data_IF_342428631122
#
_entry.id   IF_342428631122
#
_cell.length_a   1.000
_cell.length_b   1.000
_cell.length_c   1.000
_cell.angle_alpha   90.00
_cell.angle_beta   90.00
_cell.angle_gamma   90.00
#
_symmetry.space_group_name_H-M   'P 1'
#
loop_
_entity.id
_entity.type
_entity.pdbx_description
1 polymer ?
#
# COMPACT_ATOMS: atom_id res chain seq x y z
N UNK A 1 1.25 1.61 6.51
CA UNK A 1 1.48 0.16 6.00
C UNK A 1 2.35 0.25 5.11
N UNK A 2 3.33 -1.01 4.89
CA UNK A 2 4.64 -1.10 3.80
C UNK A 2 4.49 -1.48 2.53
N UNK A 3 3.24 -1.77 2.18
CA UNK A 3 3.62 -1.43 0.20
C UNK A 3 4.36 -0.28 -0.34
N UNK A 4 3.40 0.77 0.65
CA UNK A 4 4.29 1.74 -0.57
C UNK A 4 6.04 1.44 -0.86
N UNK A 5 7.14 1.07 0.16
CA UNK A 5 8.04 0.29 -0.31
C UNK A 5 8.42 -0.39 -1.31
N UNK A 6 6.98 -1.07 -1.47
CA UNK A 6 7.46 -1.79 -2.59
C UNK A 6 7.26 -1.10 -4.18
N UNK A 7 6.76 -0.24 -3.75
CA UNK A 7 6.61 1.27 -5.09
C UNK A 7 7.86 1.78 -5.00
N UNK A 8 8.25 1.97 -4.03
CA UNK A 8 9.91 2.30 -3.75
C UNK A 8 11.10 1.26 -5.15
N UNK A 9 10.73 0.44 -4.10
CA UNK A 9 12.13 -0.64 -4.63
C UNK A 9 11.40 -1.60 -6.57
N UNK A 10 10.22 -1.05 -6.70
CA UNK A 10 9.71 -1.32 -8.11
C UNK A 10 10.29 0.16 -8.98
N UNK A 11 10.30 1.79 -8.35
CA UNK A 11 10.92 2.63 -9.24
C UNK A 11 12.14 3.13 -9.06
N UNK A 12 13.04 2.53 -8.20
CA UNK A 12 14.30 2.19 -8.08
C UNK A 12 15.32 1.18 -9.01
N UNK A 13 14.42 0.22 -8.91
CA UNK A 13 14.63 -0.73 -10.10
C UNK A 13 15.06 -0.73 -11.39
N UNK A 14 13.96 0.61 -11.88
CA UNK A 14 14.00 0.95 -13.08
C UNK A 14 14.67 2.61 -12.91
N UNK A 15 15.20 2.90 -12.77
CA UNK A 15 16.00 4.40 -12.47
C UNK A 15 15.07 5.83 -12.55
N UNK A 16 13.60 5.29 -11.77
CA UNK A 16 12.66 6.19 -11.46
C UNK A 16 12.29 6.72 -10.64
N UNK A 17 13.46 8.25 -10.36
CA UNK A 17 13.91 8.44 -9.35
C UNK A 17 12.89 9.82 -9.37
N UNK A 18 11.89 10.33 -9.87
CA UNK A 18 11.33 11.77 -9.61
C UNK A 18 10.18 11.56 -9.22
N UNK A 19 10.14 10.93 -7.85
CA UNK A 19 9.28 10.42 -6.87
C UNK A 19 9.11 11.21 -5.34
N UNK A 20 8.49 11.30 -5.56
CA UNK A 20 8.61 12.30 -3.77
C UNK A 20 7.17 11.48 -2.92
N UNK A 21 8.19 10.95 -1.42
CA UNK A 21 7.30 10.18 -0.99
C UNK A 21 6.73 11.04 0.37
N UNK A 22 5.14 11.25 -0.10
CA UNK A 22 4.43 12.65 0.88
C UNK A 22 3.90 11.68 2.24
N UNK A 23 3.96 12.65 3.07
CA UNK A 23 2.55 12.14 4.12
C UNK A 23 1.80 13.07 4.39
N UNK A 24 0.89 12.56 5.06
CA UNK A 24 -0.68 13.30 5.17
C UNK A 24 -0.79 14.52 5.09
N UNK A 25 0.85 15.22 5.38
CA UNK A 25 0.24 16.72 5.74
C UNK A 25 0.81 17.73 4.15
N UNK A 26 1.98 16.93 3.66
CA UNK A 26 2.18 17.09 2.52
C UNK A 26 0.55 17.37 1.15
N UNK A 27 -0.36 16.20 1.21
CA UNK A 27 -1.33 16.30 0.53
C UNK A 27 -2.28 17.70 0.92
N UNK A 28 -2.51 17.97 2.44
CA UNK A 28 -3.14 18.97 3.18
C UNK A 28 -3.00 20.61 2.95
N UNK A 29 -1.49 20.29 2.57
CA UNK A 29 -0.60 21.51 1.76
C UNK A 29 -0.42 22.03 0.83
N UNK A 30 -0.90 21.06 -0.16
CA UNK A 30 -1.12 20.83 -1.99
C UNK A 30 0.08 20.81 -2.23
N UNK A 31 0.95 19.92 -1.89
CA UNK A 31 2.43 19.14 -2.56
C UNK A 31 1.53 18.41 -3.73
N UNK A 32 0.24 18.22 -4.42
CA UNK A 32 -0.07 17.51 -5.58
C UNK A 32 -0.19 18.29 -6.52
N UNK A 33 -0.17 19.65 -6.71
CA UNK A 33 -0.16 20.94 -7.80
C UNK A 33 0.98 20.81 -8.42
N UNK A 34 2.13 20.03 -7.84
CA UNK A 34 3.56 20.17 -8.85
C UNK A 34 4.11 18.81 -9.27
N UNK A 35 3.15 17.85 -9.21
CA UNK A 35 3.15 16.69 -9.56
C UNK A 35 2.20 16.43 -10.89
N UNK A 36 2.48 15.31 -11.73
CA UNK A 36 1.07 14.99 -12.50
C UNK A 36 0.45 13.72 -12.56
N UNK A 37 0.76 13.09 -11.21
CA UNK A 37 0.71 11.76 -10.70
C UNK A 37 0.65 11.68 -9.34
N UNK A 38 -0.45 11.12 -8.96
CA UNK A 38 -0.57 10.79 -7.46
C UNK A 38 -0.93 9.19 -7.49
N UNK A 39 -0.17 8.39 -6.28
CA UNK A 39 -0.25 6.60 -6.15
C UNK A 39 -0.67 7.68 -4.46
N UNK A 40 -1.77 6.52 -3.91
CA UNK A 40 -1.93 5.92 -2.94
C UNK A 40 -1.97 4.49 -2.98
N UNK A 41 -0.80 3.91 -1.77
CA UNK A 41 -0.85 2.46 -1.80
C UNK A 41 -1.85 1.46 -0.76
N UNK A 42 -1.74 0.49 -0.67
CA UNK A 42 -2.59 -0.24 0.28
C UNK A 42 -1.96 0.01 1.83
N UNK A 43 -2.99 -0.47 2.78
CA UNK A 43 -3.18 0.21 3.81
C UNK A 43 -4.40 -0.48 4.71
N UNK A 44 -4.34 0.73 5.03
CA UNK A 44 -5.83 0.74 6.58
C UNK A 44 -6.81 1.61 5.68
N UNK A 45 -7.64 1.28 5.22
CA UNK A 45 -8.31 2.24 4.14
C UNK A 45 -9.11 3.42 5.00
N UNK A 46 -9.60 3.55 6.71
CA UNK A 46 -9.94 4.46 6.57
C UNK A 46 -9.33 4.84 7.74
N UNK A 47 -7.89 5.04 7.85
CA UNK A 47 -6.53 5.63 8.20
C UNK A 47 -6.29 6.80 7.52
N UNK A 48 -6.27 6.00 6.28
CA UNK A 48 -5.70 6.88 4.98
C UNK A 48 -7.29 7.91 4.76
N UNK A 49 -8.29 7.67 4.75
CA UNK A 49 -9.23 8.40 4.73
C UNK A 49 -9.42 9.64 5.63
N UNK A 50 -9.14 9.04 7.07
CA UNK A 50 -8.99 10.33 7.83
C UNK A 50 -7.87 11.03 7.88
N UNK A 51 -6.99 10.48 7.58
CA UNK A 51 -5.46 11.72 6.70
C UNK A 51 -6.10 12.20 6.34
N UNK A 52 -6.61 12.04 4.78
CA UNK A 52 -6.87 13.17 4.01
C UNK A 52 -8.21 13.69 3.87
N UNK A 53 -9.02 13.42 5.29
CA UNK A 53 -9.96 14.40 5.42
C UNK A 53 -10.01 15.64 5.19
N UNK A 54 -11.43 16.37 4.59
CA UNK A 54 -11.71 17.80 4.58
C UNK A 54 -10.11 17.87 3.22
N UNK A 55 -9.54 19.10 3.52
CA UNK A 55 -8.24 19.71 2.62
C UNK A 55 -7.58 18.46 1.80
N UNK A 56 -6.87 17.26 2.61
CA UNK A 56 -6.68 16.56 1.45
C UNK A 56 -7.47 15.96 0.22
N UNK A 57 -8.67 15.79 0.80
CA UNK A 57 -9.62 14.75 -0.58
C UNK A 57 -9.92 16.27 -1.49
N UNK A 58 -10.10 17.40 -0.83
CA UNK A 58 -10.64 18.75 -1.58
C UNK A 58 -9.15 18.91 -2.50
N UNK A 59 -7.75 18.82 -2.20
CA UNK A 59 -6.97 19.12 -3.02
C UNK A 59 -6.85 17.81 -3.79
N UNK A 60 -7.06 16.94 -3.47
CA UNK A 60 -6.96 15.47 -4.45
C UNK A 60 -7.82 15.45 -5.83
N UNK A 61 -9.07 15.94 -5.41
CA UNK A 61 -10.27 16.36 -6.13
C UNK A 61 -10.20 16.78 -7.16
N UNK A 62 -9.26 18.72 -6.55
CA UNK A 62 -8.96 19.52 -7.48
C UNK A 62 -8.06 18.76 -8.62
N UNK A 63 -7.03 18.44 -7.97
CA UNK A 63 -6.10 18.01 -9.00
C UNK A 63 -6.23 16.60 -9.81
N UNK A 64 -7.09 15.92 -9.85
CA UNK A 64 -7.69 14.95 -10.56
C UNK A 64 -8.80 15.86 -11.54
N UNK A 65 -9.44 16.64 -11.32
CA UNK A 65 -10.22 17.26 -12.09
C UNK A 65 -9.65 18.30 -13.25
N UNK A 66 -8.31 18.67 -12.32
CA UNK A 66 -7.68 19.76 -13.55
C UNK A 66 -6.48 18.69 -14.10
N UNK A 67 -6.75 17.59 -14.51
CA UNK A 67 -6.22 17.15 -15.34
C UNK A 67 -4.89 15.84 -14.73
N UNK A 68 -4.77 15.76 -13.10
CA UNK A 68 -3.99 14.78 -13.05
C UNK A 68 -4.53 13.23 -12.70
N UNK A 69 -3.58 12.40 -12.52
CA UNK A 69 -3.57 11.41 -12.80
C UNK A 69 -4.07 10.79 -11.47
N UNK A 70 -4.68 9.64 -10.71
CA UNK A 70 -4.90 9.45 -9.45
C UNK A 70 -4.62 7.83 -9.81
N UNK A 71 -3.52 7.13 -8.99
CA UNK A 71 -3.28 5.45 -8.89
C UNK A 71 -3.62 5.01 -7.35
N UNK A 72 -4.95 4.12 -7.11
CA UNK A 72 -5.04 3.81 -5.91
C UNK A 72 -4.93 2.25 -6.01
N UNK A 73 -3.82 1.62 -5.01
CA UNK A 73 -3.87 0.40 -4.62
C UNK A 73 -4.47 -0.20 -3.79
N UNK A 74 -4.76 -1.17 -3.56
CA UNK A 74 -5.94 -2.09 -2.54
C UNK A 74 -6.59 -1.08 -2.08
N UNK A 75 -6.25 -1.07 -0.83
CA UNK A 75 -6.89 0.36 0.15
C UNK A 75 -6.72 1.85 -0.37
N UNK A 76 -5.92 1.84 -1.14
CA UNK A 76 -6.11 3.17 -2.10
C UNK A 76 -7.18 3.10 -3.29
N UNK A 77 -7.33 2.04 -3.65
CA UNK A 77 -8.71 1.83 -4.10
C UNK A 77 -10.11 1.97 -4.36
N UNK A 78 -9.88 1.88 -2.80
CA UNK A 78 -11.76 2.01 -2.07
C UNK A 78 -11.56 3.34 -2.17
N UNK A 79 -10.75 4.13 -1.78
CA UNK A 79 -10.92 5.82 -1.18
C UNK A 79 -12.26 6.43 -2.46
N UNK A 80 -12.26 6.63 -3.74
CA UNK A 80 -12.88 7.05 -4.75
C UNK A 80 -14.14 6.39 -5.01
N UNK A 81 -14.20 5.09 -4.60
CA UNK A 81 -15.66 4.27 -4.96
C UNK A 81 -16.92 4.96 -3.90
N UNK A 82 -17.83 5.04 -4.71
CA UNK A 82 -19.11 5.03 -3.91
C UNK A 82 -19.42 4.54 -2.67
N UNK A 83 -19.34 5.59 -1.71
CA UNK A 83 -19.37 4.53 -0.45
C UNK A 83 -20.48 6.30 0.51
N UNK A 84 -21.69 5.87 1.44
CA UNK A 84 -22.37 6.47 2.42
C UNK A 84 -21.55 6.72 3.77
N UNK A 85 -20.49 6.46 3.89
CA UNK A 85 -19.61 6.34 5.69
C UNK A 85 -18.45 6.98 5.43
N UNK A 86 -18.27 7.82 6.69
CA UNK A 86 -17.47 8.90 6.74
C UNK A 86 -16.11 8.36 7.46
N UNK A 87 -15.06 8.73 6.61
CA UNK A 87 -14.69 9.68 5.84
C UNK A 87 -15.17 9.52 4.11
N UNK A 88 -14.83 8.46 3.64
CA UNK A 88 -14.90 8.44 2.20
C UNK A 88 -15.74 8.95 1.23
N UNK A 89 -17.28 9.25 1.75
CA UNK A 89 -18.16 10.11 1.05
C UNK A 89 -17.45 11.03 0.95
N UNK A 90 -16.92 11.86 1.25
CA UNK A 90 -16.18 12.73 1.12
C UNK A 90 -15.47 13.08 -0.24
N UNK A 91 -14.91 11.66 -0.63
CA UNK A 91 -14.46 11.71 -1.91
C UNK A 91 -14.80 11.27 -3.34
N UNK A 92 -15.53 10.18 -3.03
CA UNK A 92 -16.53 9.81 -4.28
C UNK A 92 -16.77 10.24 -5.49
N UNK A 93 -15.72 10.25 -5.98
CA UNK A 93 -15.30 10.59 -7.49
C UNK A 93 -15.43 9.59 -8.95
N UNK A 94 -15.30 7.95 -8.05
CA UNK A 94 -15.68 7.69 -9.39
C UNK A 94 -17.01 6.07 -9.15
N UNK A 95 -17.93 6.63 -10.34
CA UNK A 95 -19.59 5.38 -9.81
C UNK A 95 -19.08 4.02 -10.12
N UNK A 96 -18.09 3.45 -10.02
CA UNK A 96 -17.66 1.51 -10.15
C UNK A 96 -18.45 1.64 -8.65
N UNK A 97 -19.19 0.11 -8.21
CA UNK A 97 -18.81 -0.54 -7.42
C UNK A 97 -18.24 -1.52 -7.28
N UNK A 98 -18.39 -2.25 -5.92
CA UNK A 98 -17.91 -3.60 -5.35
C UNK A 98 -18.63 -4.67 -5.31
N UNK A 99 -18.37 -5.66 -5.62
CA UNK A 99 -18.50 -7.11 -5.34
C UNK A 99 -18.05 -7.33 -3.74
N UNK A 100 -17.57 -7.24 -3.14
CA UNK A 100 -16.64 -7.77 -2.08
C UNK A 100 -17.38 -7.00 -0.54
N UNK A 101 -18.05 -6.07 -0.91
CA UNK A 101 -19.05 -5.52 0.58
C UNK A 101 -20.45 -7.06 0.99
N UNK A 102 -20.40 -6.49 2.18
CA UNK A 102 -21.16 -6.99 3.06
C UNK A 102 -22.10 -6.40 3.84
N UNK A 103 -23.49 -6.33 3.68
CA UNK A 103 -24.15 -5.89 5.35
C UNK A 103 -24.12 -6.50 6.87
N UNK A 104 -24.37 -5.76 7.74
CA UNK A 104 -25.08 -6.95 8.68
C UNK A 104 -24.25 -7.97 9.27
N UNK A 105 -22.30 -8.75 8.79
CA UNK A 105 -21.64 -9.40 9.35
C UNK A 105 -21.92 -9.53 10.71
N UNK A 106 -22.13 -10.58 11.82
CA UNK A 106 -21.68 -10.30 12.72
C UNK A 106 -20.48 -10.54 13.31
N UNK A 107 -20.41 -9.99 14.43
CA UNK A 107 -18.81 -9.64 15.26
C UNK A 107 -18.16 -11.22 15.56
N UNK A 108 -18.93 -12.15 15.46
CA UNK A 108 -18.64 -13.37 16.00
C UNK A 108 -18.03 -14.06 14.38
N UNK A 109 -18.34 -13.26 13.32
CA UNK A 109 -18.10 -13.94 11.69
C UNK A 109 -17.36 -13.18 11.42
N UNK A 110 -17.02 -11.91 11.83
CA UNK A 110 -15.67 -10.96 11.71
C UNK A 110 -14.19 -11.13 12.86
N UNK A 111 -14.28 -12.72 13.14
CA UNK A 111 -13.30 -12.58 14.29
C UNK A 111 -11.72 -12.66 13.60
N UNK A 112 -11.58 -12.74 11.99
CA UNK A 112 -10.06 -12.18 11.92
C UNK A 112 -9.97 -11.04 10.91
N UNK A 113 -9.00 -10.43 11.11
CA UNK A 113 -9.09 -9.73 10.08
C UNK A 113 -8.32 -9.95 9.24
N UNK A 114 -8.02 -11.02 8.99
CA UNK A 114 -7.94 -11.43 7.55
C UNK A 114 -8.65 -11.74 6.51
N UNK A 115 -10.07 -12.57 7.19
CA UNK A 115 -11.46 -12.54 6.30
C UNK A 115 -12.10 -11.87 5.85
N UNK A 116 -12.12 -10.47 6.66
CA UNK A 116 -13.09 -9.18 6.44
C UNK A 116 -12.19 -8.16 7.39
N UNK A 117 -12.69 -6.66 6.69
CA UNK A 117 -12.49 -5.79 7.74
C UNK A 117 -13.96 -4.92 7.50
N UNK A 118 -14.24 -4.53 9.13
CA UNK A 118 -15.41 -4.05 9.07
C UNK A 118 -15.66 -2.57 8.48
N UNK A 119 -16.23 -1.76 7.83
CA UNK A 119 -16.30 -0.56 7.39
C UNK A 119 -17.74 0.37 8.33
N UNK A 120 -17.66 0.25 9.03
CA UNK A 120 -19.38 0.67 9.87
C UNK A 120 -20.26 0.23 10.04
N UNK A 121 -20.64 0.35 9.29
CA UNK A 121 -21.96 -0.92 8.75
C UNK A 121 -22.28 -2.09 8.17
N UNK A 122 -20.61 -1.85 7.20
CA UNK A 122 -20.84 -3.06 5.86
C UNK A 122 -19.04 -3.52 6.59
N UNK A 123 -18.67 -4.67 5.57
CA UNK A 123 -17.76 -5.49 5.90
C UNK A 123 -17.18 -5.75 4.28
N UNK A 124 -15.96 -5.15 4.39
CA UNK A 124 -15.32 -5.66 3.25
C UNK A 124 -14.71 -7.22 3.29
N UNK A 125 -15.11 -8.38 2.66
CA UNK A 125 -14.22 -9.34 2.51
C UNK A 125 -13.47 -9.29 2.05
N UNK A 126 -12.70 -10.44 2.16
CA UNK A 126 -11.39 -10.79 0.80
C UNK A 126 -11.33 -12.38 0.84
N UNK A 127 -12.26 -12.35 -1.00
CA UNK A 127 -12.36 -13.73 -1.34
C UNK A 127 -11.41 -14.45 -1.69
N UNK A 128 -10.09 -13.77 -1.50
CA UNK A 128 -8.70 -14.50 -1.61
C UNK A 128 -7.65 -13.85 -0.68
N UNK A 129 -6.53 -14.70 -0.48
CA UNK A 129 -5.16 -13.93 -0.56
C UNK A 129 -3.81 -14.91 -0.87
N UNK A 130 -2.95 -14.04 -1.80
CA UNK A 130 -2.09 -14.28 -2.19
C UNK A 130 -2.54 -14.51 -3.42
N UNK A 131 -1.38 -15.13 -4.14
CA UNK A 131 -1.39 -15.24 -5.77
C UNK A 131 -3.27 -15.61 -6.22
N UNK A 132 -3.28 -14.41 -7.04
CA UNK A 132 -4.39 -14.60 -8.32
C UNK A 132 -3.79 -14.61 -9.65
N UNK A 133 -4.57 -15.26 -10.39
CA UNK A 133 -4.38 -15.28 -12.19
C UNK A 133 -5.30 -13.93 -12.76
N UNK A 134 -4.69 -13.02 -13.69
CA UNK A 134 -4.98 -12.07 -14.27
C UNK A 134 -5.07 -12.06 -15.70
N UNK A 135 -5.94 -11.84 -16.39
CA UNK A 135 -5.98 -11.94 -17.81
C UNK A 135 -5.93 -10.55 -18.17
N UNK A 136 -5.14 -10.22 -19.59
CA UNK A 136 -5.07 -8.63 -19.53
C UNK A 136 -4.53 -8.92 -21.09
N UNK A 137 -5.52 -8.00 -21.83
CA UNK A 137 -5.88 -8.83 -22.83
C UNK A 137 -5.56 -9.94 -23.98
N UNK A 138 -6.03 -10.94 -22.85
CA UNK A 138 -5.72 -12.24 -23.34
C UNK A 138 -4.33 -13.22 -23.23
N UNK A 139 -3.34 -12.32 -21.87
CA UNK A 139 -2.29 -12.57 -21.21
C UNK A 139 -2.34 -13.21 -20.31
N UNK A 140 -2.38 -14.37 -19.55
CA UNK A 140 -2.13 -14.92 -18.32
C UNK A 140 -1.02 -14.22 -17.53
N UNK A 141 -1.04 -13.44 -16.50
CA UNK A 141 -0.18 -12.67 -15.23
C UNK A 141 -0.54 -13.63 -14.05
N UNK A 142 0.52 -13.09 -13.39
CA UNK A 142 -0.01 -13.74 -11.35
C UNK A 142 0.48 -12.28 -11.06
N UNK A 143 -0.40 -12.47 -10.05
CA UNK A 143 -0.38 -10.99 -8.89
C UNK A 143 -0.66 -11.11 -7.72
N UNK A 144 0.00 -10.69 -6.77
CA UNK A 144 -0.87 -10.65 -5.30
C UNK A 144 -2.06 -10.19 -4.80
N UNK A 145 -2.88 -10.77 -4.06
CA UNK A 145 -4.25 -9.99 -3.63
C UNK A 145 -4.56 -9.82 -2.18
N UNK A 146 -4.50 -9.01 -1.65
CA UNK A 146 -4.40 -9.01 -0.24
C UNK A 146 -5.50 -8.02 0.52
N UNK A 147 -6.74 -8.49 -0.21
CA UNK A 147 -8.07 -7.73 0.29
C UNK A 147 -8.47 -6.15 -0.71
N UNK A 148 -7.82 -6.08 -1.04
CA UNK A 148 -8.13 -5.18 -2.39
C UNK A 148 -9.57 -5.06 -3.08
N UNK A 149 -10.09 -4.26 -3.71
CA UNK A 149 -11.41 -4.44 -4.51
C UNK A 149 -11.30 -5.23 -5.03
N UNK A 150 -12.24 -6.03 -5.47
CA UNK A 150 -13.46 -6.89 -6.63
C UNK A 150 -14.55 -5.91 -6.97
N UNK A 151 -14.23 -5.33 -7.67
CA UNK A 151 -14.93 -4.52 -9.01
C UNK A 151 -16.45 -5.31 -9.39
N UNK A 152 -17.65 -4.65 -9.74
CA UNK A 152 -18.80 -5.04 -10.92
C UNK A 152 -18.17 -4.81 -11.80
N UNK A 153 -18.79 -5.65 -12.44
CA UNK A 153 -18.70 -4.78 -14.10
C UNK A 153 -19.12 -3.17 -14.11
N UNK A 154 -18.02 -2.42 -14.43
CA UNK A 154 -18.57 -1.22 -14.64
C UNK A 154 -19.66 -0.65 -15.29
N UNK A 155 -20.72 0.50 -15.70
CA UNK A 155 -21.17 0.78 -16.74
C UNK A 155 -20.79 1.63 -18.20
N UNK A 156 -19.45 2.73 -16.98
CA UNK A 156 -19.15 3.33 -18.02
C UNK A 156 -17.74 3.79 -17.77
N UNK A 157 -17.02 2.79 -16.84
CA UNK A 157 -15.25 3.08 -16.76
C UNK A 157 -14.77 1.85 -17.75
N UNK A 158 -13.84 1.91 -17.97
CA UNK A 158 -12.90 1.09 -18.42
C UNK A 158 -12.56 -0.35 -17.68
N UNK A 159 -12.45 -1.74 -17.90
CA UNK A 159 -11.41 -2.18 -17.69
C UNK A 159 -10.68 -2.71 -17.97
N UNK A 160 -9.43 -2.71 -17.46
CA UNK A 160 -8.08 -3.35 -18.08
C UNK A 160 -8.01 -4.45 -18.12
N UNK A 161 -8.37 -5.14 -16.60
CA UNK A 161 -7.42 -6.13 -16.43
C UNK A 161 -8.90 -6.98 -15.72
N UNK A 162 -8.99 -8.25 -15.41
CA UNK A 162 -9.97 -9.50 -15.35
C UNK A 162 -9.70 -10.45 -14.57
N UNK A 163 -9.97 -10.89 -13.22
CA UNK A 163 -9.49 -12.13 -12.49
C UNK A 163 -9.82 -13.25 -13.46
N UNK A 164 -9.13 -14.28 -13.33
CA UNK A 164 -9.48 -15.76 -13.72
C UNK A 164 -9.47 -16.66 -12.83
N UNK A 165 -8.93 -16.31 -12.14
CA UNK A 165 -8.80 -17.41 -10.69
C UNK A 165 -7.62 -17.11 -9.63
N UNK A 166 -7.53 -18.07 -8.91
CA UNK A 166 -6.31 -18.36 -7.71
C UNK A 166 -5.21 -19.37 -8.65
N UNK A 167 -4.31 -18.92 -7.94
CA UNK A 167 -2.68 -19.77 -8.05
C UNK A 167 -2.76 -20.34 -7.11
N UNK A 168 -2.55 -22.13 -7.13
CA UNK A 168 -2.38 -23.03 -6.15
C UNK A 168 -2.32 -22.71 -4.64
N UNK A 169 -1.25 -21.64 -4.06
CA UNK A 169 -0.60 -21.36 -3.04
C UNK A 169 -1.44 -20.71 -2.28
N UNK A 170 -2.55 -19.85 -2.95
CA UNK A 170 -3.22 -18.67 -2.27
C UNK A 170 -4.34 -19.14 -1.52
N UNK A 171 -4.18 -18.63 0.02
CA UNK A 171 -5.67 -18.80 1.11
C UNK A 171 -6.98 -18.51 0.69
N UNK A 172 -7.82 -18.85 0.74
CA UNK A 172 -9.15 -18.62 1.03
C UNK A 172 -9.75 -19.01 2.31
N UNK A 173 -10.72 -18.27 2.99
CA UNK A 173 -11.28 -18.36 3.89
C UNK A 173 -12.64 -18.64 3.96
N UNK A 174 -12.80 -18.64 2.85
CA UNK A 174 -14.76 -19.20 2.07
C UNK A 174 -14.13 -20.44 1.49
N UNK A 175 -15.30 -21.20 0.85
CA UNK A 175 -15.45 -22.03 0.01
C UNK A 175 -14.98 -21.71 -1.13
N UNK A 176 -14.26 -22.69 -2.20
CA UNK A 176 -14.04 -22.45 -3.98
C UNK A 176 -15.00 -21.37 -4.51
N UNK A 177 -16.12 -21.99 -4.34
CA UNK A 177 -17.41 -22.26 -5.28
C UNK A 177 -17.87 -20.73 -5.20
N UNK A 178 -17.61 -19.87 -3.58
CA UNK A 178 -17.80 -18.36 -3.10
C UNK A 178 -17.31 -17.95 -3.63
N UNK A 179 -15.86 -18.09 -3.34
CA UNK A 179 -14.39 -17.27 -4.31
C UNK A 179 -14.97 -17.11 -5.63
N UNK A 180 -14.97 -18.24 -6.36
CA UNK A 180 -15.28 -18.34 -7.56
C UNK A 180 -16.24 -16.83 -8.53
N UNK A 181 -17.70 -17.10 -7.46
CA UNK A 181 -18.75 -16.13 -7.68
C UNK A 181 -18.23 -14.87 -7.76
N UNK A 182 -17.20 -14.88 -7.02
CA UNK A 182 -16.80 -13.68 -6.79
C UNK A 182 -15.39 -12.69 -7.58
N UNK A 183 -14.81 -13.84 -7.41
CA UNK A 183 -13.69 -13.38 -8.48
C UNK A 183 -13.52 -13.63 -9.45
N UNK A 184 -14.18 -14.73 -10.02
CA UNK A 184 -14.24 -15.01 -11.59
C UNK A 184 -14.21 -14.26 -12.87
N UNK A 185 -14.06 -13.58 -13.76
CA UNK A 185 -14.15 -12.87 -14.54
C UNK A 185 -14.37 -12.10 -14.12
N UNK A 186 -14.32 -11.02 -13.12
CA UNK A 186 -14.72 -9.70 -12.22
C UNK A 186 -13.49 -9.00 -12.38
N UNK A 187 -13.83 -7.30 -13.22
CA UNK A 187 -13.01 -6.78 -13.17
C UNK A 187 -11.62 -6.15 -12.07
N UNK A 188 -10.94 -6.62 -12.30
CA UNK A 188 -9.49 -6.46 -11.12
C UNK A 188 -8.73 -4.72 -11.19
N UNK A 189 -8.27 -4.48 -12.30
CA UNK A 189 -8.09 -3.04 -12.82
C UNK A 189 -9.32 -2.32 -13.69
N UNK A 190 -9.27 -1.04 -13.05
CA UNK A 190 -10.38 -0.25 -13.82
C UNK A 190 -10.05 1.22 -14.24
N UNK A 191 -10.25 1.91 -15.35
CA UNK A 191 -9.59 3.43 -15.62
C UNK A 191 -11.24 3.88 -15.52
N UNK A 192 -11.08 4.91 -14.72
CA UNK A 192 -12.63 5.82 -14.57
C UNK A 192 -11.60 7.37 -15.25
N UNK A 193 -12.96 8.27 -15.46
CA UNK A 193 -12.54 9.87 -15.57
C UNK A 193 -13.15 10.38 -14.68
N UNK A 194 -12.80 11.88 -14.24
CA UNK A 194 -13.31 12.51 -13.59
C UNK A 194 -12.72 14.03 -13.95
N UNK A 195 -13.40 14.81 -14.45
CA UNK A 195 -13.06 16.14 -15.03
C UNK A 195 -12.28 15.74 -16.25
N UNK A 196 -11.03 16.75 -16.36
CA UNK A 196 -10.10 16.21 -17.32
C UNK A 196 -9.12 15.78 -16.98
N UNK A 197 -9.12 14.60 -15.67
CA UNK A 197 -7.99 13.47 -15.32
C UNK A 197 -8.67 12.23 -15.33
N UNK A 198 -7.73 11.31 -14.69
CA UNK A 198 -8.12 10.26 -14.52
C UNK A 198 -7.92 9.35 -13.27
N UNK A 199 -8.48 8.27 -13.35
CA UNK A 199 -7.94 7.03 -11.64
C UNK A 199 -7.86 5.84 -12.58
N UNK A 200 -7.04 5.33 -12.03
CA UNK A 200 -6.36 3.92 -12.01
C UNK A 200 -6.67 3.17 -10.76
N UNK A 201 -7.28 2.43 -11.00
CA UNK A 201 -7.74 1.66 -9.38
C UNK A 201 -7.63 0.20 -9.69
N UNK A 202 -6.84 -0.56 -8.63
CA UNK A 202 -6.50 -1.71 -8.64
C UNK A 202 -6.40 -2.31 -7.51
N UNK A 203 -7.20 -3.38 -7.72
CA UNK A 203 -7.59 -4.54 -6.65
C UNK A 203 -6.15 -5.00 -6.13
N UNK A 204 -5.42 -6.19 -7.07
CA UNK A 204 -4.46 -6.58 -6.68
C UNK A 204 -3.01 -5.89 -6.70
N UNK A 205 -2.11 -6.13 -6.18
CA UNK A 205 -0.48 -5.60 -5.80
C UNK A 205 0.22 -5.51 -6.81
N UNK A 206 0.33 -4.85 -8.40
CA UNK A 206 0.80 -4.90 -9.74
C UNK A 206 2.76 -4.80 -9.06
N UNK A 207 2.75 -3.79 -7.76
CA UNK A 207 3.99 -3.12 -7.23
C UNK A 207 4.80 -3.90 -6.49
N UNK A 208 4.48 -5.08 -6.43
CA UNK A 208 4.93 -6.42 -5.77
C UNK A 208 6.37 -6.66 -6.11
N UNK A 209 7.66 -6.50 -5.42
CA UNK A 209 8.83 -6.92 -6.06
C UNK A 209 8.72 -8.54 -6.79
N UNK A 210 8.08 -9.29 -6.06
CA UNK A 210 8.31 -10.57 -6.65
C UNK A 210 7.60 -10.92 -7.79
N UNK A 211 7.29 -10.00 -8.61
CA UNK A 211 6.05 -9.93 -9.69
C UNK A 211 6.53 -9.48 -10.88
N UNK A 212 7.28 -9.91 -11.04
CA UNK A 212 7.77 -8.56 -12.61
C UNK A 212 7.07 -8.70 -13.44
N UNK A 213 6.36 -9.33 -14.43
CA UNK A 213 5.62 -9.00 -15.12
C UNK A 213 4.28 -8.13 -14.83
N UNK A 214 4.22 -8.85 -13.78
CA UNK A 214 3.13 -7.58 -12.88
C UNK A 214 3.72 -6.14 -12.64
N UNK A 215 4.54 -6.16 -12.30
CA UNK A 215 5.45 -4.84 -12.47
C UNK A 215 5.46 -4.15 -13.91
N UNK A 216 5.81 -4.52 -14.87
CA UNK A 216 5.89 -4.63 -16.62
C UNK A 216 4.54 -3.81 -16.98
N UNK A 217 3.46 -4.30 -16.15
CA UNK A 217 2.00 -4.05 -16.51
C UNK A 217 1.72 -2.49 -16.15
N UNK A 218 2.26 -2.46 -14.58
CA UNK A 218 1.65 -1.80 -13.56
C UNK A 218 2.67 -0.13 -14.35
N UNK A 219 4.15 -0.81 -15.29
CA UNK A 219 4.55 0.69 -16.08
C UNK A 219 4.46 1.15 -16.88
N UNK A 220 3.16 -0.25 -17.54
CA UNK A 220 2.68 0.27 -19.07
C UNK A 220 1.71 0.91 -18.93
N UNK A 221 0.66 0.76 -18.12
CA UNK A 221 -0.45 1.55 -17.56
C UNK A 221 0.09 2.88 -16.88
N UNK A 222 1.22 3.64 -16.45
CA UNK A 222 1.67 4.98 -16.12
C UNK A 222 2.71 5.58 -17.15
N UNK A 223 2.85 4.73 -18.40
CA UNK A 223 3.55 5.53 -19.24
C UNK A 223 5.24 5.46 -19.12
N UNK A 224 5.06 4.80 -17.93
CA UNK A 224 6.70 5.12 -17.36
C UNK A 224 7.68 3.89 -18.28
N UNK A 225 8.83 4.27 -18.94
CA UNK A 225 9.94 4.02 -19.57
C UNK A 225 10.75 3.57 -18.69
N UNK A 226 11.12 2.57 -18.09
CA UNK A 226 11.98 2.39 -17.07
C UNK A 226 14.02 2.87 -18.10
N UNK A 227 14.61 3.00 -17.19
CA UNK A 227 15.81 3.10 -18.01
C UNK A 227 16.89 1.52 -17.58
N UNK A 228 16.94 0.83 -18.22
CA UNK A 228 17.67 -0.61 -17.88
C UNK A 228 18.73 -0.07 -17.37
N UNK A 229 19.36 1.08 -17.04
CA UNK A 229 20.27 1.38 -16.09
C UNK A 229 20.32 0.24 -15.14
N UNK A 230 21.00 -0.84 -15.20
CA UNK A 230 21.50 -1.52 -14.02
C UNK A 230 21.89 -0.79 -12.74
N UNK A 231 21.25 -0.54 -11.86
CA UNK A 231 21.72 -0.19 -10.15
C UNK A 231 22.86 -0.76 -10.00
N UNK A 232 24.55 -0.53 -10.24
CA UNK A 232 24.88 -1.00 -9.47
C UNK A 232 24.74 -1.00 -8.23
N UNK A 233 24.89 -2.11 -7.08
CA UNK A 233 24.31 -2.05 -6.05
C UNK A 233 26.37 -1.78 -5.72
N UNK A 234 25.78 -0.50 -4.93
CA UNK A 234 26.89 0.22 -4.24
C UNK A 234 27.73 -0.37 -3.46
N UNK A 235 28.56 -0.90 -3.09
CA UNK A 235 28.85 -1.19 -1.85
C UNK A 235 28.60 -0.83 -0.84
N UNK A 236 27.79 -1.81 0.33
CA UNK A 236 27.41 -1.21 1.74
C UNK A 236 28.53 -0.13 2.23
N UNK A 237 28.52 0.91 2.56
CA UNK A 237 29.02 1.82 3.27
C UNK A 237 28.66 1.55 4.25
N UNK A 238 29.77 1.48 4.93
CA UNK A 238 29.33 1.95 6.59
C UNK A 238 28.84 2.87 7.36
N UNK A 239 27.32 3.01 7.84
CA UNK A 239 26.98 4.41 7.99
C UNK A 239 26.64 4.77 10.00
N UNK A 240 26.84 5.08 10.32
CA UNK A 240 26.16 5.75 11.94
C UNK A 240 24.30 4.81 11.96
N UNK A 241 23.99 4.64 10.94
CA UNK A 241 22.73 4.20 11.42
C UNK A 241 22.73 2.49 11.59
N UNK A 242 24.11 1.80 11.41
CA UNK A 242 24.33 0.27 11.17
C UNK A 242 23.80 -0.21 12.59
N UNK A 243 24.41 0.23 13.52
CA UNK A 243 24.26 -0.46 15.25
C UNK A 243 22.71 -0.24 15.21
N UNK A 244 21.71 1.05 15.05
CA UNK A 244 20.45 0.87 15.68
C UNK A 244 19.57 0.27 14.74
N UNK A 245 20.13 -0.08 13.31
CA UNK A 245 19.74 -1.18 12.34
C UNK A 245 19.61 -2.89 13.08
N UNK A 246 21.08 -2.63 13.29
CA UNK A 246 21.70 -4.29 14.12
C UNK A 246 20.81 -4.48 15.10
N UNK A 247 20.28 -3.45 15.91
CA UNK A 247 19.69 -3.50 17.33
C UNK A 247 18.57 -3.58 17.45
N UNK A 248 17.67 -3.17 16.55
CA UNK A 248 16.41 -2.95 16.21
C UNK A 248 16.10 -4.70 15.38
N UNK A 249 16.85 -5.43 14.13
CA UNK A 249 16.53 -5.94 13.74
C UNK A 249 16.34 -7.49 14.84
N UNK A 250 17.58 -7.34 15.88
CA UNK A 250 17.61 -8.22 17.00
C UNK A 250 16.00 -7.92 17.51
N UNK A 251 15.58 -6.66 18.33
CA UNK A 251 14.40 -6.73 18.57
C UNK A 251 12.98 -7.06 17.85
N UNK A 252 13.18 -6.63 16.35
CA UNK A 252 12.12 -7.22 15.70
C UNK A 252 12.27 -8.72 15.57
N UNK A 253 13.32 -9.54 15.46
CA UNK A 253 13.35 -10.83 15.79
C UNK A 253 12.92 -11.37 17.00
N UNK A 254 12.92 -10.99 18.49
CA UNK A 254 12.68 -10.71 19.26
C UNK A 254 10.77 -11.38 19.68
N UNK A 255 10.43 -10.53 18.68
CA UNK A 255 8.52 -11.00 18.66
C UNK A 255 7.98 -11.86 18.05
N UNK A 256 9.15 -13.20 17.63
CA UNK A 256 8.67 -14.08 17.30
C UNK A 256 7.60 -14.94 17.50
N UNK A 257 6.07 -15.24 16.67
CA UNK A 257 5.17 -15.34 16.51
C UNK A 257 4.05 -14.61 17.22
N UNK A 258 4.52 -13.45 17.21
CA UNK A 258 3.29 -12.42 18.31
C UNK A 258 3.05 -11.53 17.02
N UNK A 259 1.81 -11.20 17.13
CA UNK A 259 1.22 -10.30 15.66
C UNK A 259 0.22 -9.39 17.09
N UNK A 260 0.33 -8.46 16.84
CA UNK A 260 -0.78 -7.14 17.93
C UNK A 260 -1.62 -5.85 16.71
N UNK A 261 -2.06 -5.47 16.96
CA UNK A 261 -3.08 -4.51 16.19
C UNK A 261 -2.75 -3.25 16.54
N UNK A 262 -2.44 -2.18 16.02
CA UNK A 262 -2.58 -0.93 15.97
C UNK A 262 -3.77 -0.13 14.82
N UNK A 263 -4.59 0.68 15.33
CA UNK A 263 -5.63 0.80 14.74
C UNK A 263 -7.07 -0.37 14.18
N UNK A 264 -6.94 -0.90 13.10
CA UNK A 264 -7.70 -1.70 12.54
C UNK A 264 -7.00 -2.71 11.70
N UNK A 265 -5.32 -2.82 12.20
CA UNK A 265 -4.18 -3.26 11.34
C UNK A 265 -3.46 -4.05 12.14
N UNK A 266 -3.70 -5.79 11.70
CA UNK A 266 -2.41 -6.23 12.17
C UNK A 266 -0.97 -5.89 11.99
N UNK A 267 -0.34 -6.09 13.04
CA UNK A 267 1.02 -6.10 12.66
C UNK A 267 2.19 -7.14 13.37
N UNK A 268 3.35 -7.32 12.63
CA UNK A 268 4.26 -8.61 13.21
C UNK A 268 5.59 -8.20 13.02
N UNK A 269 6.15 -9.28 13.52
CA UNK A 269 8.02 -8.67 12.93
C UNK A 269 7.87 -8.49 11.30
N UNK A 270 7.47 -9.35 10.40
CA UNK A 270 7.95 -9.47 9.44
C UNK A 270 7.39 -8.09 8.38
N UNK A 271 6.28 -7.59 8.96
CA UNK A 271 5.80 -6.02 8.18
C UNK A 271 7.13 -5.05 9.00
N UNK A 272 7.79 -5.05 10.28
CA UNK A 272 8.25 -4.35 10.62
C UNK A 272 9.75 -4.63 9.68
N UNK A 273 10.00 -5.50 9.56
CA UNK A 273 11.53 -6.35 8.86
C UNK A 273 11.50 -4.96 7.13
N UNK A 274 10.25 -5.78 6.95
CA UNK A 274 9.91 -4.91 5.95
C UNK A 274 10.29 -3.05 5.44
N UNK A 275 9.78 -2.90 6.38
CA UNK A 275 10.37 -1.41 6.88
C UNK A 275 11.85 -1.03 7.07
N UNK A 276 12.18 -1.59 8.10
CA UNK A 276 13.40 -1.73 8.32
C UNK A 276 14.81 -2.21 7.13
N UNK A 277 14.28 -3.33 6.31
CA UNK A 277 14.95 -3.23 5.05
C UNK A 277 14.85 -2.31 4.05
N UNK A 278 13.93 -2.01 3.93
CA UNK A 278 13.49 -0.44 2.92
C UNK A 278 14.64 1.12 3.56
N UNK A 279 14.95 0.91 5.35
CA UNK A 279 15.71 2.06 5.79
C UNK A 279 17.19 0.99 5.29
N UNK A 280 17.80 -0.04 5.33
CA UNK A 280 19.07 -0.72 5.23
C UNK A 280 19.60 -0.03 4.24
N UNK A 281 18.61 -0.65 2.63
CA UNK A 281 19.17 -0.89 1.24
C UNK A 281 19.97 0.72 1.14
N UNK A 282 19.17 1.46 1.40
CA UNK A 282 19.13 3.47 1.04
C UNK A 282 20.16 3.71 2.59
N UNK A 283 20.38 3.48 3.35
CA UNK A 283 21.08 3.83 4.44
C UNK A 283 22.37 5.06 3.74
N UNK A 284 22.88 4.66 2.94
CA UNK A 284 24.03 5.51 2.54
C UNK A 284 24.11 6.20 1.96
N UNK A 285 22.56 7.01 1.44
CA UNK A 285 22.42 8.12 1.08
C UNK A 285 21.43 9.11 2.07
N UNK A 286 21.41 8.18 3.29
CA UNK A 286 21.21 9.20 4.89
C UNK A 286 22.04 9.85 5.32
N UNK A 287 22.24 11.22 5.37
CA UNK A 287 23.51 11.74 6.19
C UNK A 287 23.04 12.59 7.07
N UNK A 288 23.66 13.70 8.00
CA UNK A 288 23.50 14.84 8.69
C UNK A 288 21.94 14.80 9.02
N UNK A 289 21.35 15.89 9.80
CA UNK A 289 20.55 16.16 10.83
C UNK A 289 19.41 14.98 9.96
N UNK A 290 18.74 14.19 9.01
CA UNK A 290 17.93 13.28 8.56
C UNK A 290 18.26 12.04 8.70
N UNK A 291 20.12 11.54 8.69
CA UNK A 291 20.12 10.18 9.48
C UNK A 291 20.06 10.38 10.93
N UNK A 292 20.45 11.67 11.82
CA UNK A 292 20.26 11.52 13.21
C UNK A 292 18.56 11.41 13.21
N UNK A 293 17.96 11.98 12.75
CA UNK A 293 16.34 11.97 12.65
C UNK A 293 15.45 10.35 12.70
N UNK A 294 16.20 10.10 11.62
CA UNK A 294 16.25 8.26 11.42
C UNK A 294 16.67 7.63 12.60
N UNK A 295 17.33 7.72 13.32
CA UNK A 295 18.60 6.96 14.09
C UNK A 295 17.36 7.26 15.48
N UNK A 296 16.94 8.40 16.08
CA UNK A 296 16.46 8.62 16.48
C UNK A 296 14.70 7.67 17.01
N UNK A 297 14.24 7.72 16.03
CA UNK A 297 12.78 7.11 15.11
C UNK A 297 13.11 5.72 15.90
N UNK A 298 14.17 4.96 14.94
CA UNK A 298 14.83 3.55 14.76
C UNK A 298 14.53 3.01 16.51
N UNK A 299 15.55 4.08 17.39
CA UNK A 299 15.88 3.48 19.14
C UNK A 299 14.56 3.87 19.44
N UNK A 300 13.40 4.81 19.49
CA UNK A 300 12.35 4.50 19.90
C UNK A 300 11.45 3.82 19.89
N UNK A 301 11.34 3.05 18.46
CA UNK A 301 11.10 1.80 17.77
C UNK A 301 11.05 0.65 19.00
N UNK A 302 12.51 0.68 18.84
CA UNK A 302 13.68 -0.80 19.49
C UNK A 302 12.94 -0.94 21.16
N UNK A 303 13.32 0.16 21.61
CA UNK A 303 12.83 0.56 22.80
C UNK A 303 11.81 0.42 23.26
N UNK A 304 10.47 0.59 22.78
CA UNK A 304 9.31 0.34 22.73
C UNK A 304 8.81 -1.09 22.61
N UNK A 305 9.61 -1.90 21.68
CA UNK A 305 9.40 -3.61 21.11
C UNK A 305 9.73 -4.12 22.16
N UNK A 306 10.94 -3.88 22.58
CA UNK A 306 11.78 -4.40 23.65
C UNK A 306 10.68 -4.45 25.08
N UNK A 307 10.02 -3.22 25.38
CA UNK A 307 9.70 -3.27 26.68
C UNK A 307 8.22 -3.55 26.59
N UNK A 308 7.61 -4.28 25.22
CA UNK A 308 6.56 -4.88 24.76
C UNK A 308 7.12 -6.32 24.80
N UNK A 309 8.08 -6.90 24.39
CA UNK A 309 8.23 -8.10 24.56
C UNK A 309 8.56 -8.44 26.19
N UNK A 310 8.46 -7.61 27.14
CA UNK A 310 8.47 -7.89 28.70
C UNK A 310 7.47 -7.95 29.18
N UNK A 311 6.17 -7.46 28.77
CA UNK A 311 4.96 -7.32 29.82
C UNK A 311 3.99 -7.85 28.03
N UNK A 312 2.44 -8.03 27.99
CA UNK A 312 1.30 -8.56 27.22
C UNK A 312 1.38 -7.57 26.07
N UNK A 313 1.32 -7.35 24.94
CA UNK A 313 1.79 -7.56 23.98
C UNK A 313 0.95 -6.50 23.12
N UNK A 314 0.20 -6.22 24.17
CA UNK A 314 -1.14 -4.98 23.41
C UNK A 314 -0.93 -3.63 23.82
N UNK A 315 0.52 -3.05 24.05
CA UNK A 315 1.33 -1.68 24.22
C UNK A 315 2.59 -1.47 23.17
N UNK A 316 2.64 -2.27 21.80
CA UNK A 316 3.10 -1.21 20.71
C UNK A 316 2.07 -0.38 19.95
N UNK A 317 2.33 0.82 20.20
CA UNK A 317 1.05 1.63 19.55
C UNK A 317 1.97 2.49 18.63
N UNK A 318 3.40 2.92 18.78
CA UNK A 318 3.94 4.10 18.46
C UNK A 318 5.12 3.66 17.40
N UNK A 319 5.74 2.19 17.48
CA UNK A 319 7.06 1.97 16.79
C UNK A 319 6.90 1.52 15.39
N UNK A 320 5.54 1.35 15.15
CA UNK A 320 5.15 0.92 13.61
C UNK A 320 4.80 2.62 12.75
N UNK A 321 4.19 3.37 13.80
CA UNK A 321 4.11 4.66 13.45
C UNK A 321 6.09 5.37 13.12
N UNK A 322 6.90 5.03 14.02
CA UNK A 322 8.16 5.57 14.10
C UNK A 322 8.85 5.06 12.53
N UNK A 323 8.71 3.36 12.23
CA UNK A 323 9.50 2.86 11.81
C UNK A 323 9.02 3.32 9.90
N UNK A 324 7.38 3.47 9.99
CA UNK A 324 7.23 3.93 8.70
C UNK A 324 7.69 5.50 8.13
N UNK A 325 7.86 6.25 9.78
CA UNK A 325 8.66 7.68 9.03
C UNK A 325 10.23 7.24 8.84
N UNK A 326 10.81 6.77 9.80
CA UNK A 326 12.04 6.16 9.72
C UNK A 326 12.57 5.69 7.95
N UNK A 327 11.58 4.70 7.59
CA UNK A 327 11.33 4.07 6.41
C UNK A 327 11.06 5.31 5.25
N UNK A 328 10.13 6.52 5.71
CA UNK A 328 9.81 7.88 4.54
C UNK A 328 10.66 8.63 4.58
N UNK A 329 11.44 8.87 5.34
CA UNK A 329 12.64 9.90 5.35
C UNK A 329 13.81 9.20 4.64
N UNK A 330 14.19 7.67 5.02
CA UNK A 330 15.61 7.53 4.64
C UNK A 330 15.52 7.58 2.63
N UNK A 331 13.88 6.83 2.23
CA UNK A 331 13.06 6.88 0.99
C UNK A 331 13.11 7.87 0.22
N UNK A 332 12.66 9.03 0.89
CA UNK A 332 12.62 10.54 0.05
C UNK A 332 14.31 11.27 -0.04
N UNK A 333 15.14 10.47 0.85
CA UNK A 333 16.49 11.29 1.01
C UNK A 333 17.44 10.50 -0.57
N UNK A 334 17.20 9.26 -0.78
CA UNK A 334 17.82 8.30 -1.28
C UNK A 334 17.37 8.70 -2.92
N UNK A 335 16.16 8.91 -2.79
CA UNK A 335 15.42 9.63 -4.37
C UNK A 335 15.63 10.79 -4.90
N UNK A 336 15.93 11.93 -3.65
CA UNK A 336 16.07 13.02 -3.93
C UNK A 336 18.00 13.00 -4.39
N UNK A 337 18.47 12.65 -3.59
CA UNK A 337 19.80 12.42 -4.21
C UNK A 337 20.23 11.93 -5.32
N UNK A 338 19.34 10.88 -5.91
CA UNK A 338 19.21 10.66 -7.29
C UNK A 338 18.37 11.25 -8.43
N UNK A 339 17.63 12.35 -8.25
CA UNK A 339 16.86 12.80 -9.08
C UNK A 339 17.64 13.74 -10.70
#
# INVERSE_FOLDING_TARGET
SHSWTWLADLFESRGIFNVVFASESDFRHGIVSSHSRVIISGGDGFEIAEALNGKGFSNLKGFIRDGGQYIGICAGAYLPLPSSISPFQQFNISKTRIANIRHGISMAESSTTRYAVRYGSCSIFHPARGSVLLDIHGSSIVAPLYGGPVFKEPDEDEVLVRYTGMAEQATTNMSHDEMRTVLDCAPAVIRCRFGSGELLLLGPHLEHPDFQEANDVLLGFLHLAGNDRSVRIQEQLKTDLDRSIADLKVAILGLEHRSFVVGSKLWDGGRLMELLNAIEIRKSSTEGAVSDRVDDLMRAARDEILEASSRDAHEVESAPSNLVEAARLTVNEHFSARR
#
